data_IF_362148460544
#
_entry.id   IF_362148460544
#
_cell.length_a   1.000
_cell.length_b   1.000
_cell.length_c   1.000
_cell.angle_alpha   90.00
_cell.angle_beta   90.00
_cell.angle_gamma   90.00
#
_symmetry.space_group_name_H-M   'P 1'
#
loop_
_entity.id
_entity.type
_entity.pdbx_description
1 polymer ?
#
# COMPACT_ATOMS: atom_id res chain seq x y z
N UNK A 1 23.26 5.19 11.95
CA UNK A 1 22.62 4.89 10.63
C UNK A 1 22.73 3.21 10.39
N UNK A 2 23.80 2.20 10.45
CA UNK A 2 23.73 0.95 10.46
C UNK A 2 22.38 0.16 11.16
N UNK A 3 22.16 0.84 12.00
CA UNK A 3 21.14 0.12 13.63
C UNK A 3 19.82 1.01 12.40
N UNK A 4 19.59 1.83 12.17
CA UNK A 4 18.41 2.26 11.58
C UNK A 4 17.72 1.33 9.91
N UNK A 5 19.12 1.28 9.55
CA UNK A 5 19.03 0.07 8.28
C UNK A 5 18.77 -1.58 8.92
N UNK A 6 19.26 -1.26 9.75
CA UNK A 6 18.82 -2.94 10.25
C UNK A 6 16.87 -3.34 10.83
N UNK A 7 16.88 -2.15 11.31
CA UNK A 7 15.40 -2.12 12.11
C UNK A 7 14.54 -2.02 10.94
N UNK A 8 14.93 -1.10 9.41
CA UNK A 8 14.08 -0.65 7.94
C UNK A 8 14.06 -2.34 8.05
N UNK A 9 14.84 -3.30 7.80
CA UNK A 9 15.12 -4.61 7.05
C UNK A 9 13.89 -5.31 8.18
N UNK A 10 14.66 -5.09 9.17
CA UNK A 10 13.47 -6.44 10.14
C UNK A 10 11.84 -6.06 9.86
N UNK A 11 11.60 -4.72 10.09
CA UNK A 11 10.15 -4.50 9.96
C UNK A 11 9.83 -4.32 8.42
N UNK A 12 10.39 -4.35 7.20
CA UNK A 12 10.25 -4.76 5.72
C UNK A 12 9.96 -6.53 5.86
N UNK A 13 10.97 -7.33 6.37
CA UNK A 13 10.78 -8.53 6.43
C UNK A 13 9.27 -8.66 7.68
N UNK A 14 9.54 -8.37 8.55
CA UNK A 14 7.94 -8.21 9.31
C UNK A 14 6.45 -8.56 8.45
N UNK A 15 6.36 -7.02 7.44
CA UNK A 15 5.32 -7.07 6.56
C UNK A 15 5.23 -7.98 5.65
N UNK A 16 6.49 -8.27 4.99
CA UNK A 16 6.05 -9.39 4.10
C UNK A 16 5.54 -10.84 4.56
N UNK A 17 6.36 -11.43 5.99
CA UNK A 17 5.96 -12.34 6.26
C UNK A 17 4.34 -12.48 7.21
N UNK A 18 3.87 -10.80 7.79
CA UNK A 18 2.92 -10.97 8.19
C UNK A 18 1.60 -11.33 7.28
N UNK A 19 1.98 -10.83 6.06
CA UNK A 19 1.01 -10.78 4.61
C UNK A 19 1.01 -12.80 4.14
N UNK A 20 2.27 -13.38 4.24
CA UNK A 20 2.68 -14.44 3.91
C UNK A 20 1.68 -15.30 4.78
N UNK A 21 2.01 -15.01 6.57
CA UNK A 21 0.96 -15.98 7.07
C UNK A 21 -0.32 -15.40 6.94
N UNK A 22 -1.07 -14.71 6.94
CA UNK A 22 -2.31 -13.80 6.70
C UNK A 22 -2.64 -14.77 4.73
N UNK A 23 -1.55 -14.80 4.10
CA UNK A 23 -2.32 -15.40 2.66
C UNK A 23 -2.44 -17.06 3.11
N UNK A 24 -1.82 -17.60 3.82
CA UNK A 24 -1.88 -18.73 4.60
C UNK A 24 -2.88 -19.52 5.36
N UNK A 25 -3.46 -18.32 6.46
CA UNK A 25 -4.49 -18.44 7.25
C UNK A 25 -6.16 -18.22 6.03
N UNK A 26 -5.73 -16.92 5.22
CA UNK A 26 -7.52 -16.70 4.47
C UNK A 26 -7.19 -18.03 3.29
N UNK A 27 -6.26 -17.96 2.27
CA UNK A 27 -6.59 -18.66 1.28
C UNK A 27 -6.31 -20.29 1.23
N UNK A 28 -4.98 -20.72 2.29
CA UNK A 28 -4.62 -22.13 2.00
C UNK A 28 -5.47 -23.13 3.49
N UNK A 29 -5.85 -23.00 4.40
CA UNK A 29 -5.93 -23.04 5.47
C UNK A 29 -7.90 -23.57 4.99
N UNK A 30 -8.19 -22.36 4.58
CA UNK A 30 -10.35 -23.17 4.40
C UNK A 30 -10.30 -23.84 3.41
N UNK A 31 -9.35 -24.43 2.08
CA UNK A 31 -9.26 -25.45 1.78
C UNK A 31 -8.97 -26.80 1.71
N UNK A 32 -8.87 -26.68 3.24
CA UNK A 32 -8.26 -28.23 3.85
C UNK A 32 -9.46 -28.79 4.56
N UNK A 33 -10.07 -30.03 4.20
CA UNK A 33 -11.16 -30.94 4.74
C UNK A 33 -11.27 -31.07 6.47
N UNK A 34 -11.99 -30.79 7.55
CA UNK A 34 -12.06 -30.70 8.70
C UNK A 34 -11.11 -29.31 9.43
N UNK A 35 -10.82 -28.64 8.71
CA UNK A 35 -9.73 -28.05 9.22
C UNK A 35 -10.16 -27.21 10.80
N UNK A 36 -11.31 -26.57 10.66
CA UNK A 36 -12.17 -25.97 11.82
C UNK A 36 -12.24 -26.97 12.46
N UNK A 37 -12.40 -28.35 12.81
CA UNK A 37 -12.37 -29.51 13.98
C UNK A 37 -10.98 -29.60 14.29
N UNK A 38 -10.26 -29.59 13.37
CA UNK A 38 -8.67 -29.99 13.98
C UNK A 38 -8.08 -28.61 14.10
N UNK A 39 -8.20 -27.64 14.08
CA UNK A 39 -8.38 -26.24 15.43
C UNK A 39 -9.02 -26.25 16.47
N UNK A 40 -9.85 -26.82 16.45
CA UNK A 40 -10.69 -26.55 17.80
C UNK A 40 -10.40 -28.07 19.13
N UNK A 41 -9.36 -29.24 17.74
CA UNK A 41 -8.70 -29.67 19.07
C UNK A 41 -7.20 -28.96 19.25
N UNK A 42 -7.10 -28.39 19.43
CA UNK A 42 -5.78 -27.35 20.25
C UNK A 42 -6.20 -25.76 20.53
N UNK A 43 -6.43 -26.04 21.62
CA UNK A 43 -6.58 -24.33 22.41
C UNK A 43 -5.52 -23.55 21.61
N UNK A 44 -3.81 -23.67 21.14
CA UNK A 44 -3.34 -22.76 21.18
C UNK A 44 -3.11 -22.68 19.32
N UNK A 45 -3.52 -23.68 18.60
CA UNK A 45 -4.13 -23.00 17.37
C UNK A 45 -5.24 -22.04 16.94
N UNK A 46 -6.01 -22.35 17.76
CA UNK A 46 -7.44 -21.38 17.94
C UNK A 46 -6.65 -19.86 18.28
N UNK A 47 -6.07 -19.92 19.19
CA UNK A 47 -5.57 -18.96 19.78
C UNK A 47 -4.71 -17.93 18.69
N UNK A 48 -4.13 -18.95 17.78
CA UNK A 48 -3.32 -18.52 16.48
C UNK A 48 -3.91 -17.64 15.66
N UNK A 49 -5.11 -18.83 15.18
CA UNK A 49 -6.02 -18.20 14.34
C UNK A 49 -6.89 -17.01 14.53
N UNK A 50 -7.46 -16.75 16.08
CA UNK A 50 -8.42 -16.01 16.36
C UNK A 50 -7.39 -14.47 16.44
N UNK A 51 -6.22 -14.85 16.59
CA UNK A 51 -5.23 -13.87 16.38
C UNK A 51 -4.91 -13.04 15.09
N UNK A 52 -4.73 -14.17 14.14
CA UNK A 52 -4.72 -13.48 12.78
C UNK A 52 -5.98 -12.99 11.99
N UNK A 53 -7.40 -13.22 12.28
CA UNK A 53 -8.07 -12.86 12.37
C UNK A 53 -8.74 -11.81 12.59
N UNK A 54 -8.05 -11.08 13.67
CA UNK A 54 -8.41 -10.02 14.48
C UNK A 54 -7.64 -8.93 13.99
N UNK A 55 -6.30 -9.21 14.13
CA UNK A 55 -4.95 -8.36 14.55
C UNK A 55 -4.43 -8.65 12.74
N UNK A 56 -4.54 -9.74 12.06
CA UNK A 56 -3.33 -9.96 10.83
C UNK A 56 -3.59 -8.62 10.05
N UNK A 57 -4.43 -8.29 9.56
CA UNK A 57 -4.93 -7.27 8.85
C UNK A 57 -4.04 -5.45 9.21
N UNK A 58 -4.67 -5.43 10.00
CA UNK A 58 -4.07 -4.33 10.67
C UNK A 58 -2.95 -4.47 10.92
N UNK A 59 -1.82 -5.63 11.42
CA UNK A 59 -0.58 -5.99 11.42
C UNK A 59 0.17 -5.69 10.46
N UNK A 60 0.02 -6.55 9.28
CA UNK A 60 0.69 -5.96 8.06
C UNK A 60 0.80 -4.73 7.84
N UNK A 61 -0.48 -3.41 7.77
CA UNK A 61 -0.33 -2.39 7.04
C UNK A 61 0.33 -1.42 8.30
N UNK A 62 0.31 -1.82 9.91
CA UNK A 62 1.67 -1.08 10.24
C UNK A 62 2.65 -1.18 10.35
N UNK A 63 3.14 -2.57 10.15
CA UNK A 63 4.25 -2.67 10.23
C UNK A 63 5.28 -2.35 8.84
N UNK A 64 4.26 -2.27 7.80
CA UNK A 64 4.68 -1.63 6.33
C UNK A 64 5.10 0.20 6.64
N UNK A 65 3.89 0.54 7.18
CA UNK A 65 3.95 2.17 7.03
C UNK A 65 5.20 2.44 7.55
N UNK A 66 5.58 1.65 9.39
CA UNK A 66 7.11 1.83 9.92
C UNK A 66 7.89 1.15 8.99
N UNK A 67 8.57 0.50 8.00
CA UNK A 67 9.21 0.00 7.48
C UNK A 67 9.21 1.66 6.46
N UNK A 68 8.46 1.64 5.52
CA UNK A 68 8.52 2.89 4.97
C UNK A 68 8.75 4.13 5.38
N UNK A 69 8.13 4.34 6.72
CA UNK A 69 8.44 5.72 7.78
C UNK A 69 10.26 5.73 7.92
N UNK A 70 10.70 4.57 8.33
CA UNK A 70 12.41 4.77 8.40
C UNK A 70 12.88 4.92 7.39
N UNK A 71 12.58 4.60 6.07
CA UNK A 71 12.89 4.45 4.47
C UNK A 71 13.09 6.24 4.19
N UNK A 72 11.66 6.29 4.41
CA UNK A 72 11.42 7.70 4.22
C UNK A 72 12.09 9.24 4.71
N UNK A 73 12.73 9.04 6.27
CA UNK A 73 13.47 9.19 6.98
C UNK A 73 14.77 9.09 6.16
N UNK A 74 15.47 7.91 6.03
CA UNK A 74 16.65 7.70 5.36
C UNK A 74 16.89 8.38 4.33
N UNK A 75 16.29 8.26 3.65
CA UNK A 75 16.26 8.85 1.73
C UNK A 75 15.48 10.86 1.04
N UNK A 76 14.40 10.93 2.32
CA UNK A 76 13.88 12.40 2.05
C UNK A 76 14.03 13.37 3.24
N UNK A 77 14.68 12.76 4.58
CA UNK A 77 14.94 13.31 6.08
C UNK A 77 13.35 13.22 6.16
N UNK A 78 13.62 13.57 7.61
CA UNK A 78 12.24 13.53 8.37
C UNK A 78 11.16 14.41 8.07
N UNK A 79 11.63 15.72 8.23
CA UNK A 79 10.94 16.84 7.62
C UNK A 79 10.30 16.65 6.05
N UNK A 80 10.99 16.62 5.22
CA UNK A 80 9.95 15.75 3.85
C UNK A 80 9.18 14.32 3.71
N UNK A 81 9.75 13.46 4.67
CA UNK A 81 8.66 12.48 5.12
C UNK A 81 7.11 12.91 5.58
N UNK A 82 7.68 14.11 7.44
CA UNK A 82 6.21 14.35 7.61
C UNK A 82 5.64 15.30 6.46
N UNK A 83 6.07 16.14 5.66
CA UNK A 83 5.38 16.46 5.06
C UNK A 83 4.53 15.84 3.10
N UNK A 84 4.55 14.47 3.80
CA UNK A 84 4.09 13.80 2.88
C UNK A 84 3.24 13.06 3.36
N UNK A 85 3.63 12.49 5.10
CA UNK A 85 2.52 11.83 5.81
C UNK A 85 1.55 12.34 6.01
N UNK A 86 1.91 13.29 6.74
CA UNK A 86 0.56 14.36 7.38
C UNK A 86 -0.48 14.18 6.07
N UNK A 87 -0.20 14.79 4.70
CA UNK A 87 -1.25 15.17 3.72
C UNK A 87 -2.04 13.79 3.50
N UNK A 88 -0.79 12.57 3.04
CA UNK A 88 -1.69 11.03 2.70
C UNK A 88 -2.46 11.00 3.92
N UNK A 89 -2.19 10.91 5.37
CA UNK A 89 -2.77 10.11 5.97
C UNK A 89 -3.97 11.07 6.44
N UNK A 90 -4.14 12.67 6.57
CA UNK A 90 -5.36 13.44 6.69
C UNK A 90 -6.20 13.49 5.48
N UNK A 91 -5.70 13.66 4.24
CA UNK A 91 -6.91 13.63 2.99
C UNK A 91 -7.19 12.32 2.60
N UNK A 92 -6.42 11.73 2.99
CA UNK A 92 -7.03 9.91 2.94
C UNK A 92 -8.29 9.63 3.64
N UNK A 93 -7.93 9.76 5.12
CA UNK A 93 -8.47 10.00 6.29
C UNK A 93 -10.25 10.65 5.97
N UNK A 94 -9.50 12.49 5.34
CA UNK A 94 -11.16 12.64 5.60
C UNK A 94 -11.85 12.37 3.76
N UNK A 95 -11.08 11.82 3.02
CA UNK A 95 -12.32 11.28 1.44
C UNK A 95 -12.30 9.87 1.79
N UNK A 96 -12.01 9.25 2.94
CA UNK A 96 -12.86 7.95 3.70
C UNK A 96 -13.82 7.94 4.13
N UNK A 97 -13.85 8.85 5.00
CA UNK A 97 -15.04 9.80 6.07
C UNK A 97 -16.07 10.29 5.24
N UNK A 98 -15.54 10.98 4.41
CA UNK A 98 -16.72 11.26 3.30
C UNK A 98 -17.21 10.05 2.26
N UNK A 99 -17.00 9.48 1.92
CA UNK A 99 -16.78 8.19 1.12
C UNK A 99 -17.87 7.36 1.97
N UNK A 100 -17.59 6.86 3.13
CA UNK A 100 -18.43 6.04 3.91
C UNK A 100 -19.52 6.64 4.54
N UNK A 101 -19.96 7.92 4.54
CA UNK A 101 -20.80 8.69 4.43
C UNK A 101 -21.71 9.35 3.74
N UNK A 102 -21.53 9.29 2.37
CA UNK A 102 -21.83 10.10 0.95
C UNK A 102 -22.06 9.57 0.37
N UNK A 103 -21.16 8.14 -0.34
CA UNK A 103 -20.93 7.25 -1.33
C UNK A 103 -19.60 8.36 -2.11
N UNK A 104 -19.46 9.48 -1.95
CA UNK A 104 -18.59 10.27 -3.16
C UNK A 104 -16.92 9.95 -2.28
N UNK A 105 -16.28 9.67 -2.37
CA UNK A 105 -15.73 9.58 -3.70
C UNK A 105 -15.68 8.04 -4.55
N UNK A 106 -15.50 7.48 -3.26
CA UNK A 106 -15.46 6.14 -3.58
C UNK A 106 -16.39 4.73 -4.22
N UNK A 107 -17.63 5.50 -3.82
CA UNK A 107 -19.10 4.64 -3.75
C UNK A 107 -19.66 4.41 -2.63
N UNK A 108 -20.78 3.70 -2.48
CA UNK A 108 -21.16 3.57 -1.07
C UNK A 108 -20.71 2.25 -0.26
N UNK A 109 -19.51 1.82 0.52
CA UNK A 109 -19.13 1.11 1.40
C UNK A 109 -19.35 1.09 2.49
N UNK A 110 -19.53 -0.12 3.50
CA UNK A 110 -18.65 0.12 4.74
C UNK A 110 -17.48 -0.92 5.47
N UNK A 111 -16.59 -0.52 6.26
CA UNK A 111 -15.62 -1.34 6.59
C UNK A 111 -16.12 -1.99 7.54
N UNK A 112 -15.90 -3.54 7.60
CA UNK A 112 -15.88 -4.25 9.15
C UNK A 112 -15.27 -4.34 10.03
N UNK A 113 -14.91 -4.78 10.82
CA UNK A 113 -14.46 -4.79 11.95
C UNK A 113 -12.92 -5.39 11.98
N UNK A 114 -12.65 -6.42 11.15
CA UNK A 114 -11.52 -6.94 10.88
C UNK A 114 -10.61 -6.10 10.77
N UNK A 115 -10.30 -4.41 10.38
CA UNK A 115 -9.30 -3.82 10.17
C UNK A 115 -8.76 -3.35 11.36
N UNK A 116 -9.60 -3.62 12.71
CA UNK A 116 -9.53 -3.42 13.59
C UNK A 116 -10.11 -1.76 14.32
N UNK A 117 -9.50 -0.55 15.00
CA UNK A 117 -10.29 0.59 16.10
C UNK A 117 -10.60 1.49 14.57
N UNK A 118 -11.69 2.26 14.40
CA UNK A 118 -12.21 3.10 13.71
C UNK A 118 -12.34 4.45 14.02
N UNK A 119 -12.18 5.50 12.99
CA UNK A 119 -12.25 6.94 13.38
C UNK A 119 -13.94 7.04 13.10
N UNK A 120 -14.57 7.67 13.98
CA UNK A 120 -16.45 7.86 13.87
C UNK A 120 -16.88 6.75 13.69
N UNK A 121 -16.45 5.41 13.90
CA UNK A 121 -17.09 4.19 13.81
C UNK A 121 -16.90 4.23 12.22
N UNK A 122 -16.47 4.57 11.56
CA UNK A 122 -16.17 3.89 10.39
C UNK A 122 -15.56 3.64 9.29
N UNK A 123 -14.39 4.42 9.85
CA UNK A 123 -12.96 4.31 8.81
C UNK A 123 -12.04 3.48 10.09
N UNK A 124 -11.43 2.34 9.83
CA UNK A 124 -10.19 1.78 10.79
C UNK A 124 -9.12 2.73 10.40
N UNK A 125 -8.47 3.01 11.59
CA UNK A 125 -6.80 4.11 11.37
C UNK A 125 -6.18 3.44 10.56
N UNK A 126 -5.99 2.41 10.36
CA UNK A 126 -5.21 1.81 9.18
C UNK A 126 -5.32 1.75 8.27
N UNK A 127 -6.39 2.61 7.75
CA UNK A 127 -6.71 2.51 6.00
C UNK A 127 -5.35 3.92 5.80
N UNK A 128 -5.38 5.19 6.38
CA UNK A 128 -4.75 6.41 6.14
C UNK A 128 -3.27 5.96 6.44
N UNK A 129 -3.02 5.24 6.99
CA UNK A 129 -1.64 4.58 7.19
C UNK A 129 -1.10 3.81 5.65
N UNK A 130 -1.92 3.16 5.83
CA UNK A 130 -2.08 2.20 4.09
C UNK A 130 -1.51 3.24 2.86
N UNK A 131 -2.57 4.47 2.66
CA UNK A 131 -2.39 4.91 2.22
C UNK A 131 -1.03 5.38 2.07
N UNK A 132 -1.35 6.09 3.33
CA UNK A 132 0.62 6.76 2.98
C UNK A 132 2.11 5.76 2.92
N UNK A 133 1.75 4.70 3.27
CA UNK A 133 2.94 4.08 2.67
C UNK A 133 2.75 3.42 1.48
N UNK A 134 1.92 2.80 0.86
CA UNK A 134 1.53 2.75 -0.36
C UNK A 134 1.97 3.81 -0.90
N UNK A 135 1.02 5.23 -0.72
CA UNK A 135 1.13 6.31 -1.89
C UNK A 135 2.64 6.72 -2.08
N UNK A 136 3.78 6.79 -0.86
CA UNK A 136 4.86 7.27 -0.67
C UNK A 136 5.63 6.18 -1.33
N UNK A 137 5.48 4.36 -1.83
CA UNK A 137 6.35 4.32 -2.48
C UNK A 137 5.82 4.10 -4.08
N UNK A 138 5.10 4.31 -4.40
CA UNK A 138 4.56 4.61 -5.67
C UNK A 138 5.02 6.24 -6.20
N UNK A 139 4.85 7.02 -5.42
CA UNK A 139 5.18 8.44 -5.20
C UNK A 139 6.59 8.50 -6.25
N UNK A 140 7.67 7.47 -5.23
CA UNK A 140 8.77 7.42 -5.28
C UNK A 140 8.95 6.71 -6.82
N UNK A 141 8.62 5.58 -6.88
CA UNK A 141 8.99 4.58 -7.90
C UNK A 141 8.79 5.73 -9.40
N UNK A 142 7.20 6.67 -8.98
CA UNK A 142 6.76 7.21 -10.36
C UNK A 142 7.84 8.50 -10.57
N UNK A 143 8.47 9.38 -9.84
CA UNK A 143 9.62 10.28 -9.86
C UNK A 143 10.84 9.62 -10.11
N UNK A 144 11.56 8.30 -10.11
CA UNK A 144 12.36 7.71 -10.74
C UNK A 144 12.00 7.25 -12.23
N UNK A 145 10.64 7.09 -12.55
CA UNK A 145 10.05 7.28 -14.00
C UNK A 145 10.49 8.11 -14.75
N UNK A 146 10.43 9.62 -14.06
CA UNK A 146 10.70 10.82 -14.61
C UNK A 146 11.64 11.44 -14.37
N UNK A 147 12.63 10.55 -14.41
CA UNK A 147 14.18 11.40 -13.42
C UNK A 147 14.66 12.04 -14.69
N UNK A 148 14.30 11.73 -15.95
CA UNK A 148 14.93 12.52 -17.04
C UNK A 148 14.00 13.48 -17.70
N UNK A 149 12.69 13.45 -17.14
CA UNK A 149 11.80 14.43 -18.27
C UNK A 149 12.37 15.89 -17.59
N UNK A 150 11.89 17.45 -18.39
CA UNK A 150 12.05 18.00 -18.22
C UNK A 150 10.84 18.67 -17.98
N UNK A 151 10.48 20.53 -17.74
CA UNK A 151 8.89 21.16 -17.42
C UNK A 151 8.50 20.95 -16.91
N UNK A 152 6.72 20.86 -17.68
CA UNK A 152 5.75 20.64 -17.19
C UNK A 152 5.98 19.25 -16.50
N UNK A 153 6.16 18.28 -17.42
CA UNK A 153 6.24 16.36 -17.36
C UNK A 153 7.09 16.14 -16.13
N UNK A 154 8.43 16.57 -16.04
CA UNK A 154 8.48 16.51 -14.48
C UNK A 154 8.11 16.87 -13.45
N UNK A 155 6.81 17.27 -13.44
CA UNK A 155 6.12 17.50 -12.19
C UNK A 155 4.82 16.63 -12.41
N UNK A 156 4.41 16.86 -13.73
CA UNK A 156 3.03 16.40 -13.38
C UNK A 156 2.70 14.69 -13.29
N UNK A 157 3.91 13.86 -14.58
CA UNK A 157 3.93 12.59 -15.02
C UNK A 157 4.04 11.95 -13.42
N UNK A 158 5.21 12.56 -12.42
CA UNK A 158 5.13 11.55 -11.20
C UNK A 158 4.23 11.74 -10.47
N UNK A 159 3.05 12.86 -10.17
CA UNK A 159 2.01 12.78 -9.45
C UNK A 159 0.87 11.67 -10.22
N UNK A 160 0.66 11.74 -11.73
CA UNK A 160 0.00 11.19 -12.49
C UNK A 160 -0.33 9.66 -12.11
N UNK A 161 1.63 9.31 -12.27
CA UNK A 161 2.08 7.52 -12.75
C UNK A 161 2.14 7.19 -11.09
N UNK A 162 1.97 8.27 -10.05
CA UNK A 162 1.95 7.67 -8.54
C UNK A 162 0.68 7.38 -8.53
N UNK A 163 0.09 8.08 -8.86
CA UNK A 163 -1.48 7.76 -8.60
C UNK A 163 -2.24 6.99 -9.53
N UNK A 164 -1.64 6.72 -10.37
CA UNK A 164 -1.84 5.41 -11.29
C UNK A 164 -1.52 4.32 -10.51
N UNK A 165 -0.13 3.89 -10.08
CA UNK A 165 0.03 2.65 -9.13
C UNK A 165 -0.68 2.49 -8.37
N UNK A 166 -0.74 3.47 -7.45
CA UNK A 166 -1.54 3.49 -6.46
C UNK A 166 -3.18 3.05 -6.45
N UNK A 167 -3.93 3.15 -7.90
CA UNK A 167 -4.93 2.98 -8.19
C UNK A 167 -5.42 1.54 -8.49
N UNK A 168 -3.47 1.13 -9.57
CA UNK A 168 -3.49 -0.18 -10.05
C UNK A 168 -3.35 -1.13 -8.27
N UNK A 169 -3.11 -0.88 -7.70
CA UNK A 169 -2.84 -1.66 -6.02
C UNK A 169 -4.36 -2.32 -6.18
N UNK A 170 -5.03 -1.01 -5.67
CA UNK A 170 -6.25 -0.96 -5.23
C UNK A 170 -7.43 -2.06 -6.64
N UNK A 171 -7.06 -1.75 -7.69
CA UNK A 171 -7.87 -2.30 -8.25
C UNK A 171 -7.40 -4.27 -8.37
N UNK A 172 -6.59 -4.75 -7.82
CA UNK A 172 -6.22 -5.86 -7.54
C UNK A 172 -6.71 -6.30 -6.20
N UNK A 173 -6.56 -5.92 -5.43
CA UNK A 173 -6.61 -5.33 -3.85
C UNK A 173 -8.27 -5.83 -3.61
N UNK A 174 -9.28 -4.93 -3.87
CA UNK A 174 -10.58 -4.12 -3.85
C UNK A 174 -11.16 -6.04 -4.15
N UNK A 175 -11.54 -6.29 -5.33
CA UNK A 175 -12.29 -7.25 -5.20
C UNK A 175 -11.76 -8.42 -4.74
N UNK A 176 -10.76 -9.21 -4.10
CA UNK A 176 -10.72 -10.00 -3.09
C UNK A 176 -10.88 -9.56 -1.68
N UNK A 177 -10.59 -8.13 -0.91
CA UNK A 177 -11.45 -7.83 0.21
C UNK A 177 -12.44 -7.62 -0.13
N UNK A 178 -13.48 -7.48 -0.97
CA UNK A 178 -14.88 -7.28 -0.59
C UNK A 178 -15.61 -8.54 -1.20
N UNK A 179 -15.19 -9.59 -1.89
CA UNK A 179 -15.95 -10.75 -2.57
C UNK A 179 -15.62 -11.94 -2.12
N UNK A 180 -14.01 -12.35 -1.30
CA UNK A 180 -13.49 -12.92 -0.28
C UNK A 180 -14.31 -13.32 1.04
N UNK A 181 -14.36 -14.31 1.53
CA UNK A 181 -14.56 -14.60 2.71
C UNK A 181 -13.48 -14.78 3.37
N UNK A 182 -13.09 -14.47 4.71
CA UNK A 182 -14.44 -12.66 5.39
C UNK A 182 -13.86 -11.39 4.30
N UNK A 183 -15.11 -10.97 4.39
CA UNK A 183 -14.85 -9.59 3.41
C UNK A 183 -14.98 -8.49 4.65
N UNK A 184 -13.25 -7.47 4.08
CA UNK A 184 -12.95 -6.29 5.07
C UNK A 184 -13.42 -5.44 4.99
N UNK A 185 -14.53 -5.50 4.24
CA UNK A 185 -15.54 -4.07 3.55
C UNK A 185 -16.36 -4.77 2.23
N UNK A 186 -17.69 -4.10 2.70
CA UNK A 186 -19.05 -4.47 2.18
C UNK A 186 -19.70 -3.01 0.99
N UNK A 187 -19.81 -3.57 -0.03
CA UNK A 187 -20.49 -2.39 -1.07
C UNK A 187 -21.64 -2.64 -0.89
N UNK A 188 -22.03 -1.08 -0.72
CA UNK A 188 -23.95 -0.68 -0.44
C UNK A 188 -24.38 -0.44 -1.84
N UNK A 189 -23.54 -0.32 -2.95
CA UNK A 189 -24.36 -0.93 -4.24
C UNK A 189 -23.43 -1.85 -5.46
N UNK A 190 -23.89 -2.21 -6.20
CA UNK A 190 -23.35 -3.41 -6.72
C UNK A 190 -23.10 -2.25 -7.96
N UNK A 191 -21.43 -2.25 -8.27
CA UNK A 191 -20.73 -1.96 -9.77
C UNK A 191 -20.34 -2.73 -10.67
N UNK A 192 -19.35 -2.78 -11.67
CA UNK A 192 -19.39 -3.73 -12.83
C UNK A 192 -18.19 -4.56 -12.66
N UNK A 193 -17.28 -3.79 -11.79
CA UNK A 193 -16.11 -4.20 -11.26
C UNK A 193 -16.18 -5.55 -10.28
N UNK A 194 -16.62 -6.86 -10.21
CA UNK A 194 -16.75 -7.60 -8.89
C UNK A 194 -17.79 -7.28 -8.05
N UNK A 195 -18.66 -6.30 -8.64
CA UNK A 195 -19.18 -5.67 -7.02
C UNK A 195 -18.50 -4.10 -6.67
N UNK A 196 -17.64 -3.74 -7.00
CA UNK A 196 -17.42 -2.36 -6.87
C UNK A 196 -17.90 -1.34 -8.02
N UNK A 197 -17.89 -0.11 -8.13
CA UNK A 197 -18.40 0.75 -8.40
C UNK A 197 -17.08 1.18 -9.24
N UNK A 198 -16.91 1.74 -10.40
CA UNK A 198 -15.99 2.67 -11.37
C UNK A 198 -15.58 3.72 -10.32
N UNK A 199 -16.34 4.11 -9.93
CA UNK A 199 -16.25 5.74 -9.07
C UNK A 199 -14.83 5.57 -8.46
N UNK A 200 -14.95 3.98 -7.65
CA UNK A 200 -13.76 4.28 -6.84
C UNK A 200 -12.35 4.45 -7.38
N UNK A 201 -12.17 3.52 -8.64
CA UNK A 201 -10.94 3.98 -9.08
C UNK A 201 -11.12 5.21 -9.65
N UNK A 202 -11.87 6.27 -9.69
CA UNK A 202 -11.93 7.55 -9.94
C UNK A 202 -11.19 8.38 -8.62
N UNK A 203 -11.93 7.73 -7.49
CA UNK A 203 -11.83 8.62 -6.08
C UNK A 203 -10.23 7.87 -5.45
N UNK A 204 -9.65 6.77 -5.72
CA UNK A 204 -8.50 6.61 -5.91
C UNK A 204 -7.23 7.06 -6.54
N UNK A 205 -7.88 7.34 -7.88
CA UNK A 205 -6.55 8.28 -8.60
C UNK A 205 -6.63 9.61 -7.91
N UNK A 206 -7.77 10.09 -7.54
CA UNK A 206 -8.28 11.71 -6.93
C UNK A 206 -7.82 11.43 -6.05
N UNK A 207 -7.85 11.39 -5.01
CA UNK A 207 -7.50 11.24 -3.54
C UNK A 207 -5.81 11.32 -3.62
N UNK A 208 -5.02 10.07 -4.47
CA UNK A 208 -4.45 9.94 -4.86
C UNK A 208 -2.97 11.31 -5.24
N UNK A 209 -3.70 11.39 -6.82
CA UNK A 209 -3.34 13.20 -6.74
C UNK A 209 -3.40 13.83 -5.80
N UNK A 210 -4.56 13.97 -5.17
CA UNK A 210 -4.59 15.56 -3.96
C UNK A 210 -3.43 15.05 -2.99
N UNK A 211 -3.08 14.30 -2.33
CA UNK A 211 -2.50 14.57 -1.00
C UNK A 211 -0.97 14.40 -1.69
N UNK A 212 -0.53 13.62 -2.80
CA UNK A 212 0.68 13.81 -3.69
C UNK A 212 1.19 15.05 -4.51
N UNK A 213 -0.25 15.74 -4.38
CA UNK A 213 0.43 17.35 -5.12
C UNK A 213 0.75 18.43 -3.90
N UNK A 214 -0.10 17.40 -2.66
CA UNK A 214 0.06 18.83 -1.67
C UNK A 214 1.58 18.61 -1.23
N UNK A 215 2.02 17.67 -1.31
CA UNK A 215 3.51 16.62 -0.74
C UNK A 215 4.05 17.45 -1.49
N UNK A 216 3.74 17.59 -2.57
CA UNK A 216 5.11 18.26 -3.94
C UNK A 216 5.61 19.56 -3.22
N UNK A 217 4.26 20.07 -3.19
CA UNK A 217 4.08 21.60 -2.79
C UNK A 217 4.51 22.11 -1.45
N UNK A 218 4.59 21.20 -0.74
CA UNK A 218 5.12 21.86 0.73
C UNK A 218 6.85 21.18 0.60
N UNK A 219 7.09 20.30 -0.48
CA UNK A 219 9.11 20.22 -0.16
C UNK A 219 9.40 21.16 -0.94
N UNK A 220 8.75 22.24 -1.27
CA UNK A 220 9.49 23.44 -2.25
C UNK A 220 10.56 22.94 -3.12
N UNK A 221 11.59 22.86 -2.79
CA UNK A 221 12.86 21.64 -3.48
C UNK A 221 12.55 20.78 -3.94
N UNK A 222 12.28 20.23 -5.28
CA UNK A 222 11.86 18.89 -5.33
C UNK A 222 13.50 17.80 -5.08
N UNK A 223 13.19 16.77 -3.82
CA UNK A 223 14.53 15.91 -3.47
C UNK A 223 15.08 15.30 -4.35
N UNK A 224 16.19 14.86 -4.02
CA UNK A 224 16.97 14.13 -5.46
C UNK A 224 15.80 12.59 -6.02
N UNK A 225 16.34 12.66 -7.01
CA UNK A 225 15.79 11.33 -7.27
C UNK A 225 16.66 9.54 -6.98
N UNK A 226 15.80 8.70 -5.96
CA UNK A 226 16.45 7.39 -5.86
C UNK A 226 17.02 6.76 -6.74
N UNK A 227 18.06 6.11 -6.27
CA UNK A 227 19.26 5.46 -7.53
C UNK A 227 18.18 3.98 -7.29
N UNK A 228 18.31 3.34 -8.33
CA UNK A 228 18.30 1.87 -8.06
C UNK A 228 17.95 1.00 -6.68
N UNK A 229 19.42 1.35 -6.19
CA UNK A 229 19.13 0.62 -4.35
C UNK A 229 18.50 0.98 -3.69
N UNK A 230 18.19 2.38 -3.45
CA UNK A 230 17.23 3.00 -3.19
C UNK A 230 16.09 2.67 -3.73
N UNK A 231 15.81 2.27 -4.68
CA UNK A 231 14.49 2.13 -5.60
C UNK A 231 13.83 0.46 -4.54
N UNK A 232 15.09 0.27 -4.35
CA UNK A 232 14.69 -2.04 -3.97
C UNK A 232 13.43 -1.81 -3.00
N UNK A 233 13.48 -0.86 -1.91
CA UNK A 233 12.59 -0.62 -0.91
C UNK A 233 11.36 -0.64 -1.51
N UNK A 234 10.78 0.52 -1.89
CA UNK A 234 9.95 1.03 -2.57
C UNK A 234 9.12 0.24 -3.45
N UNK A 235 10.20 -0.36 -4.23
CA UNK A 235 9.43 -2.26 -5.45
C UNK A 235 9.33 -2.88 -4.39
N UNK A 236 9.94 -3.74 -3.45
CA UNK A 236 9.54 -4.68 -2.70
C UNK A 236 8.45 -4.58 -1.84
N UNK A 237 8.72 -3.37 -1.48
CA UNK A 237 6.99 -3.34 -0.79
C UNK A 237 5.87 -3.27 -1.94
N UNK A 238 5.62 -2.51 -2.86
CA UNK A 238 4.63 -2.56 -3.75
C UNK A 238 4.73 -3.64 -4.32
N UNK A 239 5.57 -4.34 -4.72
CA UNK A 239 5.52 -6.03 -5.29
C UNK A 239 4.57 -6.86 -4.54
N UNK A 240 5.20 -6.40 -2.77
CA UNK A 240 5.27 -7.51 -2.07
C UNK A 240 3.18 -7.36 -1.94
N UNK A 241 2.87 -6.11 -1.63
CA UNK A 241 1.60 -6.20 -2.10
C UNK A 241 0.53 -6.81 -3.17
N UNK A 242 1.19 -6.01 -4.46
CA UNK A 242 0.82 -6.81 -5.24
C UNK A 242 0.26 -8.06 -5.94
N UNK A 243 1.83 -8.97 -5.17
CA UNK A 243 1.61 -10.78 -5.09
C UNK A 243 0.47 -10.79 -3.86
N UNK A 244 0.52 -10.25 -2.60
CA UNK A 244 -0.72 -10.65 -1.75
C UNK A 244 -1.79 -10.35 -2.08
N UNK A 245 -1.88 -9.34 -2.65
CA UNK A 245 -3.43 -8.88 -3.19
C UNK A 245 -4.22 -10.23 -4.29
N UNK A 246 -2.62 -10.55 -5.51
CA UNK A 246 -2.83 -11.19 -6.74
C UNK A 246 -3.48 -12.63 -6.01
N UNK A 247 -2.56 -13.32 -4.94
CA UNK A 247 -2.78 -14.43 -4.05
C UNK A 247 -4.03 -14.59 -3.78
N UNK A 248 -4.74 -13.45 -2.75
CA UNK A 248 -6.58 -13.25 -2.35
C UNK A 248 -7.22 -13.26 -3.54
N UNK A 249 -6.98 -12.91 -4.49
CA UNK A 249 -7.51 -12.61 -5.91
C UNK A 249 -7.81 -14.09 -6.01
N UNK A 250 -6.83 -14.73 -6.68
CA UNK A 250 -6.94 -16.16 -7.24
C UNK A 250 -7.95 -17.08 -6.07
N UNK A 251 -6.99 -16.96 -4.81
CA UNK A 251 -8.36 -17.67 -3.87
C UNK A 251 -9.49 -17.54 -3.27
N UNK A 252 -9.95 -16.07 -4.55
CA UNK A 252 -11.46 -15.88 -4.62
C UNK A 252 -11.92 -16.44 -5.75
N UNK A 253 -11.35 -17.28 -6.78
CA UNK A 253 -11.35 -17.47 -7.92
C UNK A 253 -11.37 -15.77 -9.13
N UNK A 254 -10.81 -14.96 -8.41
CA UNK A 254 -10.87 -14.00 -9.32
C UNK A 254 -9.47 -13.61 -10.75
N UNK A 255 -9.37 -14.31 -11.30
CA UNK A 255 -7.77 -14.12 -12.14
C UNK A 255 -8.23 -12.89 -12.94
N UNK A 256 -9.31 -12.03 -13.82
CA UNK A 256 -8.82 -10.76 -14.09
C UNK A 256 -8.58 -9.53 -13.47
N UNK A 257 -8.36 -9.50 -12.09
CA UNK A 257 -7.83 -8.68 -11.16
C UNK A 257 -6.71 -8.84 -11.07
N UNK A 258 -5.59 -10.18 -11.29
CA UNK A 258 -4.65 -10.47 -10.85
C UNK A 258 -3.56 -9.94 -12.89
N UNK A 259 -4.26 -10.41 -13.55
CA UNK A 259 -3.84 -10.05 -14.57
C UNK A 259 -3.66 -8.14 -15.09
N UNK A 260 -4.24 -7.74 -14.50
CA UNK A 260 -4.46 -6.63 -14.51
C UNK A 260 -3.52 -5.95 -13.87
N UNK A 261 -3.42 -6.50 -12.68
CA UNK A 261 -2.30 -5.74 -11.76
C UNK A 261 -0.92 -6.42 -12.15
N UNK A 262 -0.81 -7.69 -12.76
CA UNK A 262 0.39 -7.72 -13.32
C UNK A 262 0.72 -6.71 -14.67
N UNK A 263 -0.09 -6.46 -15.19
CA UNK A 263 -0.04 -5.63 -16.05
C UNK A 263 0.13 -3.73 -16.29
N UNK A 264 -0.60 -3.57 -15.13
CA UNK A 264 -0.72 -2.27 -14.80
C UNK A 264 0.24 -1.51 -14.26
N UNK A 265 0.34 -2.66 -12.49
CA UNK A 265 1.22 -2.53 -11.66
C UNK A 265 2.60 -3.14 -11.68
N UNK A 266 2.21 -4.39 -11.64
CA UNK A 266 4.12 -5.00 -11.25
C UNK A 266 5.02 -4.94 -12.55
N UNK A 267 4.55 -4.90 -13.49
CA UNK A 267 5.41 -4.96 -14.95
C UNK A 267 5.58 -3.89 -15.42
N UNK A 268 5.13 -2.48 -14.79
CA UNK A 268 5.54 -1.02 -14.74
C UNK A 268 6.56 -0.86 -13.57
N UNK A 269 6.32 -1.53 -12.85
CA UNK A 269 7.23 -1.19 -10.77
C UNK A 269 8.79 -2.15 -11.69
N UNK A 270 8.67 -3.04 -12.12
CA UNK A 270 9.70 -3.62 -12.24
C UNK A 270 10.93 -3.25 -13.48
N UNK A 271 9.77 -2.63 -14.58
CA UNK A 271 11.09 -1.80 -15.21
C UNK A 271 11.02 -0.41 -15.03
N UNK A 272 10.56 -0.06 -14.01
CA UNK A 272 10.96 1.59 -13.46
C UNK A 272 11.99 1.08 -12.69
N UNK A 273 11.97 0.11 -12.08
CA UNK A 273 13.33 -0.22 -10.93
C UNK A 273 14.35 -0.95 -11.74
N UNK A 274 14.19 -1.74 -12.47
CA UNK A 274 15.37 -1.96 -13.34
C UNK A 274 15.95 -1.21 -14.19
N UNK A 275 15.56 0.13 -14.76
CA UNK A 275 15.78 1.51 -15.51
C UNK A 275 16.39 2.40 -14.69
N UNK A 276 16.33 2.08 -13.15
CA UNK A 276 16.60 3.47 -12.36
C UNK A 276 18.46 2.99 -12.62
N UNK A 277 19.25 4.57 -12.51
CA UNK A 277 20.48 4.66 -11.78
C UNK A 277 21.18 3.54 -11.40
N UNK A 278 21.94 2.91 -11.32
CA UNK A 278 22.81 2.06 -10.35
C UNK A 278 23.71 2.74 -9.76
N UNK A 279 24.26 3.71 -10.18
CA UNK A 279 25.07 4.68 -9.33
C UNK A 279 24.37 5.68 -9.11
N UNK A 280 24.02 5.10 -7.52
CA UNK A 280 23.56 6.48 -6.79
C UNK A 280 25.08 6.52 -6.06
N UNK A 281 25.44 8.13 -6.11
CA UNK A 281 26.74 8.72 -5.02
C UNK A 281 25.78 9.00 -3.76
N UNK A 282 25.95 7.86 -2.60
CA UNK A 282 25.32 8.09 -1.31
C UNK A 282 25.62 9.27 -0.14
N UNK A 283 24.86 9.91 -0.52
CA UNK A 283 24.90 11.59 -0.12
C UNK A 283 25.38 12.06 1.03
N UNK A 284 26.10 10.84 1.98
CA UNK A 284 27.05 11.12 3.24
C UNK A 284 28.43 10.23 3.23
N UNK A 285 28.69 10.25 2.04
CA UNK A 285 30.00 9.82 2.34
C UNK A 285 31.20 10.80 1.72
N UNK A 286 30.75 11.83 1.98
CA UNK A 286 31.68 13.54 0.81
C UNK A 286 31.31 14.33 2.41
N UNK A 287 32.21 14.68 3.25
CA UNK A 287 32.43 16.03 4.26
C UNK A 287 32.19 16.13 5.53
N UNK A 288 32.66 14.31 6.23
CA UNK A 288 33.52 15.17 7.73
C UNK A 288 34.52 14.85 7.58
N UNK A 289 35.22 15.21 6.91
CA UNK A 289 37.14 16.02 7.27
C UNK A 289 37.18 17.26 7.41
N UNK A 290 36.91 17.80 8.70
CA UNK A 290 37.68 18.77 9.37
C UNK A 290 37.00 19.56 10.17
#
# INVERSE_FOLDING_TARGET
>A
MKSLTLTRNIFTGAHLLSMAFGLFGLVVFPRVPGFLETLAQSPQAMTIYEFGMSKGGALYIVLGAIAVAIYGVQTLGAKRLAQFLVPAFVLSLCSELLGTSTGFPFGVYSYTELLGWKVADKVPVVIPMSWFYMGLVCYLLARAAFSEARGVLATVGPLLLGAWLLTAWDLVLDPAMAVADPKFWVWGETGPFFGMPLQNFAGWFGTGILFMSVARWLWKATPAVPSRSQLTIPMVIYVGNIVFASVMSIGAGLYIPVVLGVILGFLPVVLIWWGGNSTGTDPQLSQVTD
#
